data_IF_314800061366
#
_entry.id   IF_314800061366
#
_cell.length_a   1.000
_cell.length_b   1.000
_cell.length_c   1.000
_cell.angle_alpha   90.00
_cell.angle_beta   90.00
_cell.angle_gamma   90.00
#
_symmetry.space_group_name_H-M   'P 1'
#
loop_
_entity.id
_entity.type
_entity.pdbx_description
1 polymer ?
#
# COMPACT_ATOMS: atom_id res chain seq x y z
N UNK A 1 50.31 -11.53 -9.71
CA UNK A 1 50.37 -11.17 -10.80
C UNK A 1 49.00 -11.69 -11.11
N UNK A 2 48.36 -10.33 -11.90
CA UNK A 2 47.56 -10.31 -13.06
C UNK A 2 46.85 -11.69 -13.62
N UNK A 3 45.27 -11.52 -13.57
CA UNK A 3 44.45 -11.36 -14.50
C UNK A 3 43.76 -12.35 -15.25
N UNK A 4 42.72 -13.20 -16.13
CA UNK A 4 42.02 -12.14 -16.09
C UNK A 4 40.49 -13.10 -16.35
N UNK A 5 39.53 -12.50 -16.42
CA UNK A 5 38.44 -12.76 -16.37
C UNK A 5 37.60 -13.17 -17.70
N UNK A 6 36.92 -13.79 -18.16
CA UNK A 6 35.92 -13.89 -18.92
C UNK A 6 34.79 -14.98 -18.79
N UNK A 7 33.48 -15.11 -17.89
CA UNK A 7 32.78 -15.82 -18.31
C UNK A 7 31.54 -14.72 -18.43
N UNK A 8 30.53 -15.43 -19.92
CA UNK A 8 29.78 -14.55 -20.35
C UNK A 8 28.38 -13.60 -19.70
N UNK A 9 27.94 -12.76 -20.29
CA UNK A 9 26.62 -12.00 -19.78
C UNK A 9 25.80 -13.36 -19.96
N UNK A 10 24.66 -13.30 -18.59
CA UNK A 10 23.11 -13.41 -18.41
C UNK A 10 22.93 -13.37 -17.26
N UNK A 11 22.76 -12.45 -16.05
CA UNK A 11 21.80 -12.29 -14.72
C UNK A 11 21.61 -10.61 -14.87
N UNK A 12 20.19 -10.86 -15.26
CA UNK A 12 19.88 -9.33 -15.05
C UNK A 12 18.55 -8.76 -14.63
N UNK A 13 18.00 -10.48 -13.58
CA UNK A 13 16.45 -9.83 -13.41
C UNK A 13 16.77 -9.27 -11.94
N UNK A 14 16.56 -8.11 -12.29
CA UNK A 14 16.36 -6.77 -11.20
C UNK A 14 14.69 -7.13 -11.12
N UNK A 15 14.91 -7.71 -9.67
CA UNK A 15 13.48 -7.39 -8.42
C UNK A 15 12.68 -6.21 -9.16
N UNK A 16 11.96 -5.64 -9.87
CA UNK A 16 11.52 -4.84 -10.13
C UNK A 16 9.97 -4.93 -8.96
N UNK A 17 10.04 -4.91 -8.09
CA UNK A 17 8.86 -4.46 -7.02
C UNK A 17 7.77 -4.00 -7.70
N UNK A 18 6.87 -4.32 -8.98
CA UNK A 18 5.86 -3.53 -8.81
C UNK A 18 4.86 -4.56 -9.41
N UNK A 19 4.41 -4.91 -8.09
CA UNK A 19 3.34 -6.24 -7.83
C UNK A 19 2.20 -5.50 -7.12
N UNK A 20 1.90 -4.04 -6.79
CA UNK A 20 0.34 -4.00 -6.32
C UNK A 20 -0.63 -5.17 -7.01
N UNK A 21 -0.69 -6.07 -6.45
CA UNK A 21 -1.73 -7.28 -7.20
C UNK A 21 -2.62 -6.97 -6.19
N UNK A 22 -3.99 -5.89 -6.87
CA UNK A 22 -5.44 -6.10 -5.95
C UNK A 22 -6.10 -7.36 -6.26
N UNK A 23 -5.87 -7.90 -4.52
CA UNK A 23 -6.85 -8.93 -4.31
C UNK A 23 -7.87 -9.02 -5.05
N UNK A 24 -8.85 -10.08 -5.52
CA UNK A 24 -10.00 -9.52 -6.43
C UNK A 24 -11.28 -9.99 -4.99
N UNK A 25 -12.11 -8.76 -4.81
CA UNK A 25 -13.17 -8.77 -4.34
C UNK A 25 -14.40 -9.78 -4.65
N UNK A 26 -13.84 -11.09 -4.22
CA UNK A 26 -14.63 -12.33 -5.12
C UNK A 26 -16.39 -11.60 -4.49
N UNK A 27 -16.80 -11.58 -6.36
CA UNK A 27 -18.13 -10.93 -6.07
C UNK A 27 -18.96 -11.94 -5.29
N UNK A 28 -19.82 -10.74 -3.82
CA UNK A 28 -20.52 -11.23 -3.44
C UNK A 28 -21.90 -10.86 -3.80
N UNK A 29 -23.10 -11.59 -3.61
CA UNK A 29 -24.19 -11.10 -4.47
C UNK A 29 -25.15 -10.00 -3.12
N UNK A 30 -24.53 -8.97 -3.28
CA UNK A 30 -25.35 -7.87 -2.27
C UNK A 30 -24.59 -6.78 -2.15
N UNK A 31 -24.49 -5.41 -2.68
CA UNK A 31 -23.78 -3.89 -2.35
C UNK A 31 -22.98 -4.00 -1.43
N UNK A 32 -21.97 -5.14 -1.07
CA UNK A 32 -21.10 -5.12 0.38
C UNK A 32 -20.15 -3.88 -0.13
N UNK A 33 -20.23 -2.44 0.74
CA UNK A 33 -19.46 -1.40 0.48
C UNK A 33 -18.04 -1.99 1.29
N UNK A 34 -16.85 -1.74 0.30
CA UNK A 34 -15.53 -2.28 0.65
C UNK A 34 -14.43 -1.10 1.02
N UNK A 35 -13.61 -0.99 2.06
CA UNK A 35 -12.47 0.26 2.17
C UNK A 35 -11.57 -0.77 1.59
N UNK A 36 -10.85 0.27 0.75
CA UNK A 36 -9.47 -0.20 -0.07
C UNK A 36 -8.19 0.66 0.97
N UNK A 37 -7.20 -0.56 1.62
CA UNK A 37 -6.37 0.15 2.29
C UNK A 37 -5.20 -0.20 1.68
N UNK A 38 -4.42 1.20 1.34
CA UNK A 38 -2.81 0.89 0.59
C UNK A 38 -1.84 1.16 1.64
N UNK A 39 -0.93 0.45 2.06
CA UNK A 39 -0.13 0.19 2.29
C UNK A 39 1.33 0.43 2.29
N UNK A 40 1.66 1.92 2.99
CA UNK A 40 3.55 1.99 1.97
C UNK A 40 4.13 1.63 3.35
N UNK A 41 5.06 0.93 2.83
CA UNK A 41 6.16 0.59 3.84
C UNK A 41 7.11 1.94 3.65
N UNK A 42 6.98 2.74 4.94
CA UNK A 42 7.95 3.96 5.34
C UNK A 42 8.52 3.87 6.79
N UNK A 43 9.60 4.04 6.41
CA UNK A 43 10.26 4.05 7.91
C UNK A 43 10.37 4.71 8.92
N UNK A 44 10.17 4.98 10.31
CA UNK A 44 9.82 5.91 11.25
C UNK A 44 10.43 7.13 10.97
N UNK A 45 11.62 7.29 10.55
CA UNK A 45 12.53 8.26 10.80
C UNK A 45 12.24 9.32 9.40
N UNK A 46 11.22 8.57 8.49
CA UNK A 46 11.21 9.10 7.45
C UNK A 46 9.31 9.17 7.22
N UNK A 47 8.91 9.22 8.35
CA UNK A 47 7.02 9.43 8.04
C UNK A 47 6.57 10.82 7.85
N UNK A 48 7.50 11.59 7.06
CA UNK A 48 7.07 12.53 6.41
C UNK A 48 7.32 12.43 4.80
N UNK A 49 8.17 11.27 4.60
CA UNK A 49 7.82 11.04 2.71
C UNK A 49 7.09 11.38 2.16
N UNK A 50 6.75 12.30 0.94
CA UNK A 50 5.70 11.96 0.19
C UNK A 50 5.19 10.78 -0.29
N UNK A 51 4.36 10.48 -0.16
CA UNK A 51 3.09 9.55 -0.77
C UNK A 51 2.22 9.72 -1.80
N UNK A 52 2.32 9.41 -2.78
CA UNK A 52 0.90 9.63 -4.15
C UNK A 52 0.31 9.48 -3.95
N UNK A 53 -1.04 9.94 -2.89
CA UNK A 53 -2.39 9.75 -2.57
C UNK A 53 -3.21 10.06 -3.52
N UNK A 54 -3.00 10.41 -4.58
CA UNK A 54 -3.74 10.38 -6.24
C UNK A 54 -4.11 9.09 -6.26
N UNK A 55 -3.50 8.22 -5.89
CA UNK A 55 -3.84 6.73 -6.32
C UNK A 55 -5.15 6.39 -5.66
N UNK A 56 -6.36 6.17 -6.42
CA UNK A 56 -7.91 6.05 -6.06
C UNK A 56 -8.15 4.65 -6.60
N UNK A 57 -8.32 3.96 -5.90
CA UNK A 57 -8.84 2.93 -6.36
C UNK A 57 -10.70 3.19 -7.22
N UNK A 58 -11.01 2.54 -7.99
CA UNK A 58 -12.20 2.78 -8.78
C UNK A 58 -13.36 1.44 -8.73
N UNK A 59 -14.30 1.43 -7.71
CA UNK A 59 -14.92 0.40 -8.01
C UNK A 59 -16.63 0.99 -7.22
N UNK A 60 -17.67 0.14 -7.63
CA UNK A 60 -19.26 0.84 -7.06
C UNK A 60 -19.22 0.66 -5.82
N UNK A 61 -18.94 -0.63 -5.28
CA UNK A 61 -18.55 -0.73 -3.59
C UNK A 61 -17.88 -0.69 -2.90
N UNK A 62 -16.85 0.32 -3.45
CA UNK A 62 -15.44 1.46 -2.76
C UNK A 62 -16.14 2.72 -2.64
N UNK A 63 -16.10 2.07 -0.95
CA UNK A 63 -16.40 3.87 -0.25
C UNK A 63 -15.43 4.74 0.78
N UNK A 64 -14.04 4.17 0.35
CA UNK A 64 -13.09 4.78 0.84
C UNK A 64 -12.08 3.86 0.70
N UNK A 65 -10.60 5.07 0.05
CA UNK A 65 -9.32 4.42 -0.09
C UNK A 65 -8.95 5.28 1.02
N UNK A 66 -8.00 4.46 1.33
CA UNK A 66 -7.33 4.99 2.65
C UNK A 66 -5.69 4.44 2.90
N UNK A 67 -4.87 5.45 3.07
CA UNK A 67 -2.89 5.53 2.83
C UNK A 67 -3.01 5.58 4.26
N UNK A 68 -1.91 4.24 4.48
CA UNK A 68 -1.43 3.97 5.87
C UNK A 68 0.32 3.49 5.13
N UNK A 69 0.98 3.98 6.76
CA UNK A 69 2.08 3.58 6.70
C UNK A 69 2.65 2.10 7.64
N UNK A 70 3.62 1.45 7.13
CA UNK A 70 3.70 0.40 7.83
C UNK A 70 5.01 0.23 8.04
N UNK A 71 5.86 -0.64 8.92
CA UNK A 71 6.68 -1.18 9.05
C UNK A 71 7.03 -2.69 9.41
N UNK A 72 8.14 -3.43 9.23
CA UNK A 72 7.78 -4.62 9.29
C UNK A 72 8.00 -5.41 10.88
N UNK A 73 8.70 -4.68 11.60
CA UNK A 73 8.80 -4.51 13.03
C UNK A 73 7.90 -3.92 13.85
N UNK A 74 6.97 -2.95 13.56
CA UNK A 74 6.46 -2.77 13.95
C UNK A 74 4.75 -2.76 13.76
N UNK A 75 4.81 -2.91 12.45
CA UNK A 75 3.19 -2.89 11.67
C UNK A 75 3.01 -1.30 11.78
N UNK A 76 1.78 -1.20 11.66
CA UNK A 76 1.41 0.27 12.25
C UNK A 76 1.73 0.93 13.12
N UNK A 77 2.32 2.74 12.65
CA UNK A 77 3.22 3.12 14.05
C UNK A 77 2.15 4.66 13.83
N UNK A 78 2.35 4.97 15.08
CA UNK A 78 1.80 6.64 14.93
C UNK A 78 2.68 7.54 14.69
N UNK A 79 1.65 7.84 13.22
CA UNK A 79 2.38 9.05 12.31
C UNK A 79 0.87 10.06 11.91
N UNK A 80 1.03 10.74 11.47
CA UNK A 80 -0.29 11.83 11.22
C UNK A 80 -0.86 11.47 10.03
N UNK A 81 -0.37 10.62 9.03
CA UNK A 81 -1.12 9.77 8.06
C UNK A 81 -2.15 8.47 8.70
N UNK A 82 -1.24 7.78 9.56
CA UNK A 82 -2.16 6.74 10.16
C UNK A 82 -2.91 7.04 11.14
N UNK A 83 -3.10 8.48 11.82
CA UNK A 83 -3.91 9.06 12.39
C UNK A 83 -5.77 9.47 11.11
N UNK A 84 -4.97 10.40 10.41
CA UNK A 84 -6.03 10.72 9.20
C UNK A 84 -6.73 9.44 8.73
N UNK A 85 -5.79 8.36 8.43
CA UNK A 85 -6.68 7.02 7.92
C UNK A 85 -7.56 6.34 9.16
N UNK A 86 -7.62 6.32 10.28
CA UNK A 86 -8.61 6.28 11.36
C UNK A 86 -9.46 6.88 11.28
N UNK A 87 -9.16 7.91 11.33
CA UNK A 87 -10.37 9.30 11.60
C UNK A 87 -11.22 9.33 10.28
N UNK A 88 -10.72 8.88 9.24
CA UNK A 88 -11.39 8.77 7.84
C UNK A 88 -12.66 7.60 7.55
N UNK A 89 -11.43 6.70 8.35
CA UNK A 89 -12.25 5.48 8.67
C UNK A 89 -13.54 5.42 9.59
N UNK A 90 -13.16 6.15 11.26
CA UNK A 90 -14.41 6.22 11.79
C UNK A 90 -15.52 7.16 11.10
N UNK A 91 -15.69 8.23 10.59
CA UNK A 91 -16.57 8.79 9.37
C UNK A 91 -16.78 8.20 8.65
N UNK A 92 -16.37 7.07 7.86
CA UNK A 92 -17.32 6.69 6.94
C UNK A 92 -17.68 5.74 7.70
N UNK A 93 -17.14 4.78 8.84
CA UNK A 93 -18.27 3.75 9.42
C UNK A 93 -19.87 4.54 9.94
N UNK A 94 -19.67 5.67 10.56
CA UNK A 94 -20.32 6.60 11.06
C UNK A 94 -21.69 6.50 9.90
N UNK A 95 -21.23 7.38 8.69
CA UNK A 95 -22.18 7.35 7.44
C UNK A 95 -22.84 5.73 6.90
N UNK A 96 -22.07 5.18 7.41
CA UNK A 96 -22.57 3.86 6.87
C UNK A 96 -23.72 2.61 8.31
N UNK A 97 -23.80 3.33 9.56
CA UNK A 97 -24.26 2.84 10.45
C UNK A 97 -25.87 3.56 10.54
#
# INVERSE_FOLDING_TARGET
MLGSSTVSSAEKDAYSGQGDVPVPLSMHRGKQKVVLVMMHYIPKDHAESFVDTRQQGTHPALVLTMHVHYTLQDGFYPCEMNKAAVASMAAAIKELA
#
